data_IF_009626583310
#
_entry.id   IF_009626583310
#
_cell.length_a   1.000
_cell.length_b   1.000
_cell.length_c   1.000
_cell.angle_alpha   90.00
_cell.angle_beta   90.00
_cell.angle_gamma   90.00
#
_symmetry.space_group_name_H-M   'P 1'
#
loop_
_entity.id
_entity.type
_entity.pdbx_description
1 polymer ?
#
# COMPACT_ATOMS: atom_id res chain seq x y z
N UNK A 1 -21.81 -6.25 -22.78
CA UNK A 1 -21.01 -7.05 -22.11
C UNK A 1 -20.12 -5.87 -20.82
N UNK A 2 -20.73 -4.51 -21.24
CA UNK A 2 -20.02 -3.45 -20.62
C UNK A 2 -20.79 -3.67 -18.98
N UNK A 3 -22.00 -4.25 -18.84
CA UNK A 3 -22.61 -4.81 -17.89
C UNK A 3 -21.55 -5.41 -16.62
N UNK A 4 -21.22 -6.38 -17.60
CA UNK A 4 -20.55 -7.14 -16.69
C UNK A 4 -19.27 -7.30 -16.07
N UNK A 5 -18.45 -6.02 -16.76
CA UNK A 5 -17.24 -5.56 -16.12
C UNK A 5 -17.85 -4.15 -15.43
N UNK A 6 -18.75 -3.46 -15.24
CA UNK A 6 -19.21 -2.79 -14.28
C UNK A 6 -19.65 -3.21 -12.77
N UNK A 7 -20.12 -4.43 -12.83
CA UNK A 7 -19.82 -5.48 -10.81
C UNK A 7 -18.65 -5.75 -10.88
N UNK A 8 -17.59 -6.17 -11.81
CA UNK A 8 -16.74 -6.56 -11.23
C UNK A 8 -15.91 -6.04 -10.12
N UNK A 9 -15.92 -4.45 -10.14
CA UNK A 9 -15.48 -3.55 -9.03
C UNK A 9 -16.47 -4.31 -7.51
N UNK A 10 -17.43 -4.10 -7.80
CA UNK A 10 -18.13 -4.40 -6.62
C UNK A 10 -17.94 -5.95 -6.17
N UNK A 11 -18.30 -7.47 -7.32
CA UNK A 11 -17.61 -8.29 -6.53
C UNK A 11 -16.07 -8.33 -6.10
N UNK A 12 -15.36 -8.05 -6.60
CA UNK A 12 -14.40 -7.97 -6.41
C UNK A 12 -14.00 -7.07 -4.31
N UNK A 13 -14.73 -6.15 -3.99
CA UNK A 13 -14.76 -5.71 -3.22
C UNK A 13 -15.63 -6.21 -1.95
N UNK A 14 -16.21 -7.28 -2.51
CA UNK A 14 -17.77 -8.19 -1.98
C UNK A 14 -16.80 -9.80 -1.61
N UNK A 15 -15.35 -9.84 -2.08
CA UNK A 15 -14.61 -11.14 -1.84
C UNK A 15 -13.51 -10.25 -1.55
N UNK A 16 -13.06 -9.06 -1.14
CA UNK A 16 -12.33 -8.74 0.38
C UNK A 16 -12.92 -8.84 1.61
N UNK A 17 -13.94 -7.96 1.26
CA UNK A 17 -15.03 -8.51 2.47
C UNK A 17 -15.11 -9.64 3.35
N UNK A 18 -15.77 -10.65 2.21
CA UNK A 18 -15.93 -12.01 2.76
C UNK A 18 -14.23 -12.04 3.16
N UNK A 19 -13.19 -12.22 2.65
CA UNK A 19 -11.88 -12.15 3.07
C UNK A 19 -11.29 -11.92 4.68
N UNK A 20 -12.15 -10.79 5.17
CA UNK A 20 -11.95 -10.39 6.17
C UNK A 20 -12.53 -11.17 7.38
N UNK A 21 -14.07 -11.22 6.97
CA UNK A 21 -15.52 -12.28 7.70
C UNK A 21 -14.45 -13.56 7.83
N UNK A 22 -13.99 -14.08 6.63
CA UNK A 22 -13.91 -15.75 7.10
C UNK A 22 -12.64 -15.87 7.66
N UNK A 23 -11.38 -14.92 7.80
CA UNK A 23 -10.34 -14.90 8.53
C UNK A 23 -10.75 -14.51 9.92
N UNK A 24 -11.99 -14.09 10.43
CA UNK A 24 -12.73 -14.23 11.82
C UNK A 24 -13.45 -15.39 12.68
N UNK A 25 -14.04 -15.96 11.54
CA UNK A 25 -15.41 -16.86 11.62
C UNK A 25 -14.68 -18.39 11.87
N UNK A 26 -13.76 -18.48 10.68
CA UNK A 26 -13.63 -19.97 11.07
C UNK A 26 -11.72 -19.67 10.79
N UNK A 27 -10.93 -19.15 11.68
CA UNK A 27 -9.67 -19.13 12.17
C UNK A 27 -8.69 -20.26 11.56
N UNK A 28 -9.09 -21.85 11.65
CA UNK A 28 -8.62 -23.08 11.71
C UNK A 28 -8.47 -23.26 9.93
N UNK A 29 -9.53 -22.48 8.74
CA UNK A 29 -9.05 -23.10 7.69
C UNK A 29 -8.61 -20.97 6.98
N UNK A 30 -7.70 -20.71 7.61
CA UNK A 30 -7.24 -19.31 7.68
C UNK A 30 -6.33 -20.05 5.90
N UNK A 31 -5.43 -21.03 6.52
CA UNK A 31 -4.24 -21.29 5.53
C UNK A 31 -4.93 -21.52 4.59
N UNK A 32 -5.97 -22.03 3.50
CA UNK A 32 -6.55 -22.46 2.41
C UNK A 32 -7.95 -21.43 2.20
N UNK A 33 -8.43 -21.35 2.72
CA UNK A 33 -9.34 -20.28 2.27
C UNK A 33 -9.18 -18.61 2.23
N UNK A 34 -8.43 -18.18 2.79
CA UNK A 34 -7.95 -17.06 2.47
C UNK A 34 -6.92 -17.07 1.48
N UNK A 35 -6.18 -17.53 1.07
CA UNK A 35 -5.57 -17.57 -0.40
C UNK A 35 -6.12 -17.90 -1.26
N UNK A 36 -7.35 -18.76 -1.56
CA UNK A 36 -8.21 -19.00 -2.60
C UNK A 36 -8.81 -17.73 -2.69
N UNK A 37 -9.31 -17.12 -2.03
CA UNK A 37 -10.42 -15.90 -1.93
C UNK A 37 -9.42 -14.91 -2.13
N UNK A 38 -8.53 -14.95 -1.56
CA UNK A 38 -7.59 -13.83 -2.30
C UNK A 38 -6.94 -13.78 -3.88
N UNK A 39 -6.91 -15.26 -4.32
CA UNK A 39 -6.45 -15.24 -5.43
C UNK A 39 -7.48 -15.22 -6.18
N UNK A 40 -9.03 -15.16 -5.98
CA UNK A 40 -10.02 -15.09 -7.15
C UNK A 40 -10.43 -13.29 -6.86
N UNK A 41 -9.90 -12.75 -5.70
CA UNK A 41 -10.06 -11.58 -5.72
C UNK A 41 -9.15 -10.89 -7.33
N UNK A 42 -7.49 -11.15 -6.79
CA UNK A 42 -7.01 -10.66 -7.87
C UNK A 42 -6.94 -11.18 -9.52
N UNK A 43 -8.05 -12.36 -9.45
CA UNK A 43 -8.18 -12.72 -10.97
C UNK A 43 -9.72 -11.73 -11.20
N UNK A 44 -10.46 -11.43 -10.52
CA UNK A 44 -11.60 -10.56 -10.29
C UNK A 44 -10.80 -9.08 -11.11
N UNK A 45 -9.62 -8.52 -10.56
CA UNK A 45 -8.90 -7.70 -10.57
C UNK A 45 -8.21 -7.26 -11.92
N UNK A 46 -7.94 -8.76 -12.03
CA UNK A 46 -7.20 -8.45 -13.45
C UNK A 46 -7.42 -8.89 -15.00
N UNK A 47 -9.24 -8.97 -14.25
CA UNK A 47 -9.87 -8.83 -15.73
C UNK A 47 -10.41 -7.76 -15.75
N UNK A 48 -10.87 -6.63 -14.91
CA UNK A 48 -11.02 -5.36 -14.90
C UNK A 48 -10.01 -4.97 -16.18
N UNK A 49 -8.67 -5.41 -16.16
CA UNK A 49 -7.85 -4.91 -16.42
C UNK A 49 -7.05 -5.63 -17.58
N UNK A 50 -8.24 -6.47 -18.34
CA UNK A 50 -8.16 -7.43 -19.91
C UNK A 50 -7.36 -8.21 -19.44
N UNK A 51 -6.66 -8.45 -18.87
CA UNK A 51 -5.70 -9.64 -18.59
C UNK A 51 -4.36 -9.09 -19.63
N UNK A 52 -4.14 -7.71 -19.15
CA UNK A 52 -2.98 -7.24 -20.20
C UNK A 52 -1.34 -7.44 -19.54
N UNK A 53 -1.27 -9.02 -19.44
CA UNK A 53 0.05 -9.46 -18.70
C UNK A 53 1.41 -8.56 -19.25
N UNK A 54 1.53 -8.40 -20.64
CA UNK A 54 2.59 -8.19 -21.11
C UNK A 54 3.12 -6.55 -20.69
N UNK A 55 1.76 -5.30 -20.39
CA UNK A 55 1.73 -4.76 -20.05
C UNK A 55 2.24 -4.27 -18.98
N UNK A 56 3.76 -3.18 -18.67
CA UNK A 56 3.91 -2.66 -17.19
C UNK A 56 2.93 -1.98 -16.71
N UNK A 57 2.25 -1.39 -16.99
CA UNK A 57 0.58 -0.79 -16.44
C UNK A 57 0.05 -1.55 -15.51
N UNK A 58 -0.20 -2.33 -16.03
CA UNK A 58 -1.34 -3.99 -15.92
C UNK A 58 -0.39 -3.94 -14.18
N UNK A 59 1.07 -4.83 -14.02
CA UNK A 59 1.38 -5.28 -13.29
C UNK A 59 1.88 -3.88 -11.87
N UNK A 60 2.02 -2.49 -12.44
CA UNK A 60 1.93 -1.71 -11.44
C UNK A 60 0.94 -0.98 -10.49
N UNK A 61 -0.41 -1.63 -11.43
CA UNK A 61 -1.41 -0.93 -10.94
C UNK A 61 -2.36 -2.59 -10.17
N UNK A 62 -1.94 -3.68 -10.23
CA UNK A 62 -2.07 -5.01 -9.49
C UNK A 62 -1.25 -4.89 -8.33
N UNK A 63 -0.47 -4.51 -8.24
CA UNK A 63 0.17 -5.05 -7.41
C UNK A 63 0.10 -3.97 -6.55
N UNK A 64 -0.10 -2.40 -6.53
CA UNK A 64 -0.10 -1.86 -5.91
C UNK A 64 -1.57 -1.82 -5.13
N UNK A 65 -2.58 -2.35 -5.60
CA UNK A 65 -3.67 -3.45 -4.88
C UNK A 65 -3.48 -4.12 -4.12
N UNK A 66 -2.91 -5.47 -4.56
CA UNK A 66 -2.51 -6.29 -3.90
C UNK A 66 -1.62 -6.35 -2.55
N UNK A 67 -0.64 -5.72 -2.40
CA UNK A 67 -0.12 -5.62 -1.34
C UNK A 67 -0.66 -4.04 -0.25
N UNK A 68 -1.67 -3.59 -1.11
CA UNK A 68 -2.62 -2.77 -0.15
C UNK A 68 -3.26 -3.77 0.75
N UNK A 69 -4.14 -4.63 -0.08
CA UNK A 69 -4.89 -5.86 0.38
C UNK A 69 -4.14 -6.36 1.27
N UNK A 70 -2.97 -6.78 1.18
CA UNK A 70 -2.18 -7.94 1.82
C UNK A 70 -1.70 -7.39 3.15
N UNK A 71 -1.24 -6.23 2.73
CA UNK A 71 -0.93 -6.01 4.17
C UNK A 71 -1.69 -5.26 4.69
N UNK A 72 -2.81 -4.94 4.48
CA UNK A 72 -4.07 -4.40 5.06
C UNK A 72 -4.75 -6.13 6.17
N UNK A 73 -4.66 -7.14 5.34
CA UNK A 73 -4.93 -8.31 5.99
C UNK A 73 -3.85 -8.88 7.17
N UNK A 74 -2.57 -8.36 7.19
CA UNK A 74 -1.42 -8.96 7.69
C UNK A 74 -1.50 -8.00 9.09
N UNK A 75 -2.11 -7.10 9.24
CA UNK A 75 -2.37 -6.04 9.74
C UNK A 75 -3.14 -6.11 11.00
N UNK A 76 -4.53 -7.00 9.81
CA UNK A 76 -6.05 -7.44 10.91
C UNK A 76 -5.52 -8.22 11.34
N UNK A 77 -4.51 -9.45 11.38
CA UNK A 77 -4.37 -10.43 12.34
C UNK A 77 -3.49 -10.04 13.82
N UNK A 78 -3.11 -8.91 14.13
CA UNK A 78 -2.67 -8.57 15.42
C UNK A 78 -3.05 -7.46 15.78
N UNK A 79 -4.82 -6.94 15.30
CA UNK A 79 -5.24 -6.55 16.53
C UNK A 79 -6.44 -7.50 17.07
N UNK A 80 -6.33 -6.96 18.14
CA UNK A 80 -6.90 -7.22 19.23
C UNK A 80 -8.47 -7.19 19.66
N UNK A 81 -8.62 -5.68 19.25
CA UNK A 81 -10.02 -4.79 19.11
C UNK A 81 -10.78 -5.41 17.90
N UNK A 82 -12.02 -5.81 17.90
CA UNK A 82 -12.94 -6.17 17.20
C UNK A 82 -13.20 -4.74 16.19
N UNK A 83 -13.59 -3.49 17.10
CA UNK A 83 -13.54 -2.36 16.43
C UNK A 83 -12.70 -1.88 15.58
N UNK A 84 -11.29 -2.22 15.76
CA UNK A 84 -10.36 -1.40 14.72
C UNK A 84 -10.35 -3.03 14.33
N UNK A 85 -10.37 -4.43 13.96
CA UNK A 85 -11.06 -5.24 13.12
C UNK A 85 -11.74 -5.07 12.06
N UNK A 86 -12.95 -4.41 12.38
CA UNK A 86 -14.02 -4.43 11.65
C UNK A 86 -13.50 -2.77 10.49
N UNK A 87 -13.23 -1.98 11.30
CA UNK A 87 -12.37 -0.78 11.01
C UNK A 87 -12.15 -0.39 9.79
N UNK A 88 -10.72 -1.55 10.14
CA UNK A 88 -9.59 -2.09 9.20
C UNK A 88 -10.43 -2.64 7.61
N UNK A 89 -11.39 -3.71 8.45
CA UNK A 89 -12.02 -4.45 6.86
C UNK A 89 -12.91 -3.42 6.29
N UNK A 90 -13.64 -2.73 6.36
CA UNK A 90 -14.15 -1.61 5.91
C UNK A 90 -13.50 -0.47 5.35
N UNK A 91 -12.40 -0.21 5.76
CA UNK A 91 -11.66 0.73 5.25
C UNK A 91 -11.04 0.30 4.07
N UNK A 92 -10.44 -0.62 4.03
CA UNK A 92 -9.65 -1.71 2.94
C UNK A 92 -10.26 -2.26 1.76
N UNK A 93 -11.46 -2.62 2.19
CA UNK A 93 -12.38 -2.51 1.26
C UNK A 93 -13.07 -1.83 0.37
N UNK A 94 -13.22 -0.66 1.12
CA UNK A 94 -13.91 0.80 0.73
C UNK A 94 -12.88 1.10 0.00
N UNK A 95 -11.49 0.97 -0.09
CA UNK A 95 -10.68 2.26 -0.62
C UNK A 95 -10.36 1.22 -2.08
N UNK A 96 -10.29 0.12 -1.66
CA UNK A 96 -9.83 -0.56 -3.21
C UNK A 96 -11.27 -1.10 -4.24
N UNK A 97 -12.63 -0.48 -3.40
CA UNK A 97 -13.74 -0.94 -4.23
C UNK A 97 -13.31 0.73 -4.77
N UNK A 98 -13.03 1.91 -4.48
CA UNK A 98 -12.64 3.28 -4.92
C UNK A 98 -11.72 2.91 -6.04
N UNK A 99 -10.65 2.69 -5.46
CA UNK A 99 -9.40 2.20 -6.28
C UNK A 99 -10.40 1.64 -8.18
N UNK A 100 -10.94 0.47 -7.79
CA UNK A 100 -11.07 -0.21 -8.70
C UNK A 100 -12.36 0.22 -9.96
N UNK A 101 -13.02 1.31 -8.88
CA UNK A 101 -14.33 1.72 -10.36
C UNK A 101 -13.14 3.18 -10.84
N UNK A 102 -12.62 3.54 -10.10
CA UNK A 102 -11.60 4.34 -11.09
C UNK A 102 -10.43 3.44 -12.18
N UNK A 103 -9.96 2.69 -11.93
CA UNK A 103 -9.44 1.44 -12.97
C UNK A 103 -10.57 1.01 -14.05
N UNK A 104 -11.54 1.00 -13.95
CA UNK A 104 -12.87 0.81 -14.55
C UNK A 104 -13.28 2.02 -15.78
N UNK A 105 -13.14 3.01 -14.72
CA UNK A 105 -13.34 3.86 -16.02
C UNK A 105 -12.28 4.40 -17.20
N UNK A 106 -10.87 4.14 -16.52
CA UNK A 106 -9.44 4.02 -17.27
C UNK A 106 -9.67 3.48 -18.19
N UNK A 107 -9.63 1.50 -17.79
CA UNK A 107 -9.86 0.57 -19.12
C UNK A 107 -11.34 0.92 -19.73
N UNK A 108 -12.12 1.05 -19.77
CA UNK A 108 -13.77 0.83 -20.01
C UNK A 108 -14.23 1.84 -20.64
N UNK A 109 -14.29 3.06 -19.80
CA UNK A 109 -14.72 4.19 -20.31
C UNK A 109 -13.91 5.86 -19.59
N UNK A 110 -13.25 5.53 -21.03
CA UNK A 110 -12.12 6.76 -20.89
C UNK A 110 -12.86 8.08 -20.89
N UNK A 111 -14.16 8.42 -21.35
CA UNK A 111 -14.75 9.62 -21.98
C UNK A 111 -15.07 10.18 -20.18
N UNK A 112 -15.30 9.19 -19.21
CA UNK A 112 -15.80 10.30 -17.98
C UNK A 112 -14.89 9.64 -16.37
N UNK A 113 -13.33 9.39 -17.63
CA UNK A 113 -12.37 9.59 -16.46
C UNK A 113 -11.66 10.83 -15.75
N UNK A 114 -11.44 10.55 -14.79
CA UNK A 114 -10.71 12.25 -14.37
C UNK A 114 -9.31 12.21 -14.50
N UNK A 115 -9.01 12.63 -15.40
CA UNK A 115 -7.22 12.82 -15.52
C UNK A 115 -5.93 12.56 -13.62
N UNK A 116 -5.43 11.78 -13.74
CA UNK A 116 -4.61 11.93 -12.48
C UNK A 116 -5.01 11.20 -11.14
N UNK A 117 -6.56 11.12 -11.36
CA UNK A 117 -7.46 10.20 -10.29
C UNK A 117 -6.68 8.48 -10.11
N UNK A 118 -5.83 7.81 -11.08
CA UNK A 118 -5.88 6.59 -10.66
C UNK A 118 -4.51 7.01 -10.01
N UNK A 119 -3.95 7.51 -10.47
CA UNK A 119 -2.29 8.36 -10.19
C UNK A 119 -2.47 8.30 -8.79
N UNK A 120 -3.12 9.38 -8.30
CA UNK A 120 -3.45 10.27 -6.51
C UNK A 120 -3.85 8.84 -5.71
N UNK A 121 -4.49 7.77 -6.54
CA UNK A 121 -4.91 7.01 -5.46
C UNK A 121 -4.11 5.96 -5.47
N UNK A 122 -3.18 5.38 -6.35
CA UNK A 122 -1.99 4.60 -6.17
C UNK A 122 -1.14 5.06 -5.45
N UNK A 123 -0.68 6.67 -4.89
CA UNK A 123 0.22 7.00 -3.98
C UNK A 123 -0.78 7.00 -2.60
N UNK A 124 -2.08 7.17 -2.87
CA UNK A 124 -2.78 7.08 -1.16
C UNK A 124 -2.61 5.47 -0.89
N UNK A 125 -2.78 4.24 -2.08
CA UNK A 125 -2.63 2.76 -1.43
C UNK A 125 -1.34 3.07 -1.06
N UNK A 126 -0.17 2.88 -2.04
CA UNK A 126 1.25 2.98 -1.26
C UNK A 126 1.92 3.41 -0.05
N UNK A 127 0.54 4.89 0.33
CA UNK A 127 1.17 5.61 1.71
C UNK A 127 0.48 4.30 2.73
N UNK A 128 -1.21 3.62 2.57
CA UNK A 128 -1.77 3.33 3.65
C UNK A 128 -0.69 1.96 3.47
N UNK A 129 -0.42 1.51 2.09
CA UNK A 129 0.29 0.12 2.61
C UNK A 129 1.85 -0.18 3.45
N UNK A 130 2.43 0.84 3.48
CA UNK A 130 3.86 1.09 3.69
C UNK A 130 3.46 1.02 5.37
N UNK A 131 2.43 2.06 5.81
CA UNK A 131 1.79 1.82 7.10
C UNK A 131 1.39 0.39 7.70
N UNK A 132 0.49 0.23 6.85
CA UNK A 132 -0.08 -1.73 7.54
C UNK A 132 1.21 -2.06 7.28
N UNK A 133 2.07 -2.45 6.26
CA UNK A 133 2.98 -3.64 5.99
C UNK A 133 4.08 -3.43 6.98
N UNK A 134 4.68 -2.16 7.25
CA UNK A 134 5.81 -1.72 8.27
C UNK A 134 4.82 -2.15 10.01
N UNK A 135 3.73 -1.74 10.33
CA UNK A 135 2.86 -2.53 11.41
C UNK A 135 3.06 -3.84 11.84
N UNK A 136 2.64 -4.23 10.37
CA UNK A 136 2.20 -5.76 10.23
C UNK A 136 3.84 -6.86 10.83
N UNK A 137 5.00 -6.08 10.36
CA UNK A 137 6.39 -6.47 9.94
C UNK A 137 7.06 -6.80 11.51
N UNK A 138 6.79 -4.79 12.42
CA UNK A 138 6.92 -4.26 13.58
C UNK A 138 6.58 -5.70 14.50
N UNK A 139 5.26 -6.04 14.61
CA UNK A 139 4.23 -6.86 15.25
C UNK A 139 5.08 -8.12 15.46
N UNK A 140 4.69 -8.67 13.66
CA UNK A 140 5.88 -9.66 13.91
C UNK A 140 6.66 -10.17 14.17
N UNK A 141 7.97 -9.38 14.01
CA UNK A 141 9.19 -8.77 14.46
C UNK A 141 9.16 -8.98 16.55
N UNK A 142 8.06 -8.59 16.74
CA UNK A 142 8.29 -8.28 18.56
C UNK A 142 7.06 -9.93 18.88
N UNK A 143 6.21 -10.33 18.16
CA UNK A 143 5.62 -11.55 18.70
C UNK A 143 6.16 -13.06 18.28
N UNK A 144 6.47 -13.16 16.91
CA UNK A 144 6.81 -14.23 16.22
C UNK A 144 8.48 -14.47 16.46
N UNK A 145 8.98 -13.26 16.67
CA UNK A 145 11.07 -13.37 16.04
C UNK A 145 11.63 -13.51 15.36
N UNK A 146 11.00 -13.67 14.28
CA UNK A 146 11.41 -13.61 12.83
C UNK A 146 12.82 -13.05 12.91
N UNK A 147 13.89 -13.54 11.93
CA UNK A 147 15.26 -12.96 12.02
C UNK A 147 14.77 -11.79 11.39
N UNK A 148 16.05 -10.64 11.79
CA UNK A 148 15.32 -9.24 11.11
C UNK A 148 15.80 -8.68 9.85
N UNK A 149 16.64 -9.47 9.49
CA UNK A 149 17.17 -9.79 7.93
C UNK A 149 15.86 -10.20 7.19
N UNK A 150 15.30 -10.96 7.29
CA UNK A 150 14.14 -11.24 6.84
C UNK A 150 13.35 -10.78 6.35
N UNK A 151 12.31 -9.93 8.02
CA UNK A 151 11.62 -8.97 7.60
C UNK A 151 12.22 -7.69 6.74
N UNK A 152 13.39 -7.48 7.07
CA UNK A 152 14.27 -5.73 6.06
C UNK A 152 14.03 -6.49 4.59
N UNK A 153 13.84 -7.44 4.30
CA UNK A 153 14.36 -7.97 2.81
C UNK A 153 12.97 -7.99 2.21
N UNK A 154 11.79 -8.61 2.97
CA UNK A 154 9.93 -8.66 2.92
C UNK A 154 10.20 -7.00 2.60
N UNK A 155 10.07 -5.96 3.62
CA UNK A 155 10.26 -4.64 3.58
C UNK A 155 10.75 -4.35 2.36
N UNK A 156 11.58 -4.16 1.99
CA UNK A 156 12.43 -3.86 0.81
C UNK A 156 12.00 -3.97 -0.64
N UNK A 157 11.38 -5.45 -0.92
CA UNK A 157 10.52 -6.05 -1.74
C UNK A 157 9.56 -4.73 -1.56
N UNK A 158 8.66 -4.75 -0.66
CA UNK A 158 7.34 -4.03 -0.74
C UNK A 158 7.67 -2.71 -0.96
N UNK A 159 8.35 -2.19 -0.11
CA UNK A 159 8.76 -0.93 -0.95
C UNK A 159 9.04 -0.06 -2.25
N UNK A 160 10.13 -1.58 -2.70
CA UNK A 160 10.56 -1.23 -4.28
C UNK A 160 9.07 -1.34 -5.11
N UNK A 161 8.28 -2.40 -4.67
CA UNK A 161 7.69 -2.34 -5.81
C UNK A 161 6.30 -1.05 -5.47
N UNK A 162 6.13 -1.07 -4.59
CA UNK A 162 4.94 0.23 -4.44
C UNK A 162 5.74 1.39 -5.04
N UNK A 163 7.14 2.35 -4.91
CA UNK A 163 7.73 3.00 -5.32
C UNK A 163 7.38 2.89 -6.95
N UNK A 164 7.86 1.89 -7.21
CA UNK A 164 7.97 1.55 -8.69
C UNK A 164 6.69 1.68 -9.35
N UNK A 165 5.45 0.75 -8.82
CA UNK A 165 3.98 1.36 -9.27
C UNK A 165 3.86 2.58 -9.26
N UNK A 166 4.02 3.36 -8.33
CA UNK A 166 4.18 4.76 -8.00
C UNK A 166 3.96 5.67 -9.20
N UNK A 167 5.48 5.76 -9.53
CA UNK A 167 6.50 6.56 -10.17
C UNK A 167 6.09 5.74 -11.76
N UNK A 168 5.87 4.35 -11.96
CA UNK A 168 5.57 4.07 -13.14
C UNK A 168 4.05 4.64 -13.75
N UNK A 169 2.82 4.63 -12.86
CA UNK A 169 2.07 4.90 -13.16
C UNK A 169 1.60 6.31 -13.43
N UNK A 170 2.50 7.52 -12.69
CA UNK A 170 3.04 8.82 -12.77
C UNK A 170 3.42 8.68 -14.16
N UNK A 171 3.57 8.24 -15.20
CA UNK A 171 4.42 7.99 -16.42
C UNK A 171 5.53 8.89 -16.65
N UNK A 172 6.55 8.11 -15.54
CA UNK A 172 7.98 8.36 -15.41
C UNK A 172 8.52 7.47 -16.20
N UNK A 173 9.83 8.45 -16.55
CA UNK A 173 11.06 7.06 -17.85
C UNK A 173 10.59 5.89 -16.95
N UNK A 174 10.99 4.80 -17.62
CA UNK A 174 11.37 3.80 -17.22
C UNK A 174 12.54 3.26 -16.49
N UNK A 175 13.91 3.83 -16.99
CA UNK A 175 15.33 4.21 -16.24
C UNK A 175 15.42 4.83 -14.89
N UNK A 176 14.94 5.98 -14.79
CA UNK A 176 14.04 7.29 -13.93
C UNK A 176 13.37 6.04 -12.72
N UNK A 177 12.44 5.79 -13.06
CA UNK A 177 11.57 4.87 -12.94
C UNK A 177 12.41 3.83 -11.43
N UNK A 178 13.35 2.98 -12.46
CA UNK A 178 13.85 2.23 -11.53
C UNK A 178 14.95 2.45 -10.32
N UNK A 179 15.87 3.72 -10.76
CA UNK A 179 17.30 4.13 -10.36
C UNK A 179 15.92 4.63 -8.88
N UNK A 180 15.16 5.45 -8.94
CA UNK A 180 14.61 6.02 -7.45
C UNK A 180 13.73 5.00 -6.79
N UNK A 181 12.93 3.75 -7.68
CA UNK A 181 12.36 2.88 -6.61
C UNK A 181 13.62 2.20 -6.23
N UNK A 182 15.03 1.91 -6.40
CA UNK A 182 15.94 1.04 -5.90
C UNK A 182 16.08 2.03 -4.53
N UNK A 183 16.67 3.16 -5.07
CA UNK A 183 17.27 4.21 -3.98
C UNK A 183 16.35 4.49 -2.67
N UNK A 184 14.60 4.37 -2.99
CA UNK A 184 14.10 5.00 -2.10
C UNK A 184 13.87 3.58 -1.50
N UNK A 185 13.78 2.27 -2.08
CA UNK A 185 13.89 1.30 -1.05
C UNK A 185 14.80 1.16 0.11
N UNK A 186 16.06 1.15 -0.80
CA UNK A 186 17.42 1.51 0.20
C UNK A 186 17.06 2.38 1.33
N UNK A 187 16.86 3.25 1.09
CA UNK A 187 16.90 4.55 1.99
C UNK A 187 15.82 4.09 3.36
N UNK A 188 14.74 3.34 2.74
CA UNK A 188 13.65 3.32 3.54
C UNK A 188 13.49 2.26 4.51
N UNK A 189 14.76 1.08 3.62
CA UNK A 189 15.04 0.21 4.28
C UNK A 189 16.13 0.15 5.70
N UNK A 190 16.91 1.07 5.41
CA UNK A 190 17.69 1.30 6.35
C UNK A 190 17.11 1.69 6.90
N UNK A 191 16.33 3.41 6.78
CA UNK A 191 15.46 3.50 8.13
C UNK A 191 14.73 2.31 9.15
N UNK A 192 13.77 1.91 7.90
CA UNK A 192 13.13 0.77 8.64
C UNK A 192 13.91 -0.19 9.70
N UNK A 193 15.18 -0.53 9.48
CA UNK A 193 16.27 -1.35 10.28
C UNK A 193 16.45 -0.17 11.70
N UNK A 194 16.76 0.72 11.23
CA UNK A 194 17.26 1.92 12.29
C UNK A 194 16.10 1.96 13.52
N UNK A 195 14.50 2.63 12.73
CA UNK A 195 13.85 2.55 14.04
C UNK A 195 13.64 1.22 14.66
N UNK A 196 13.77 0.23 13.94
CA UNK A 196 13.36 -1.62 14.59
C UNK A 196 14.16 -0.90 15.91
N UNK A 197 15.64 -0.36 16.16
CA UNK A 197 16.26 -0.15 17.52
C UNK A 197 15.62 0.86 18.28
N UNK A 198 14.72 1.72 18.46
CA UNK A 198 14.00 2.72 18.87
C UNK A 198 13.38 1.83 20.18
N UNK A 199 13.35 2.22 20.96
CA UNK A 199 12.23 1.52 21.85
C UNK A 199 10.73 2.20 22.56
N UNK A 200 10.03 2.05 20.96
CA UNK A 200 8.97 2.60 20.96
C UNK A 200 7.92 1.65 20.13
N UNK A 201 6.45 1.65 20.39
CA UNK A 201 5.40 1.13 19.96
C UNK A 201 5.68 0.56 18.35
N UNK A 202 5.44 -0.49 18.14
CA UNK A 202 5.40 -1.14 16.44
C UNK A 202 4.48 -0.32 15.60
N UNK A 203 3.47 0.47 16.46
CA UNK A 203 2.68 1.52 15.71
C UNK A 203 3.01 2.77 15.18
N UNK A 204 4.10 3.29 16.06
CA UNK A 204 5.18 4.55 16.12
C UNK A 204 5.94 4.17 14.95
N UNK A 205 6.61 3.09 15.08
CA UNK A 205 7.51 2.89 13.74
C UNK A 205 6.93 2.94 12.74
N UNK A 206 6.07 2.17 12.47
CA UNK A 206 5.58 2.40 11.12
C UNK A 206 4.72 3.71 10.56
N UNK A 207 4.12 4.51 12.04
CA UNK A 207 4.02 5.63 11.24
C UNK A 207 5.07 6.78 10.76
N UNK A 208 6.41 6.40 11.60
CA UNK A 208 7.67 7.37 10.57
C UNK A 208 7.93 6.38 9.81
N UNK A 209 8.10 5.19 9.27
CA UNK A 209 7.88 4.79 7.64
C UNK A 209 6.79 5.33 6.64
N UNK A 210 5.95 5.26 7.16
CA UNK A 210 4.53 6.32 6.17
C UNK A 210 4.78 7.63 6.20
N UNK A 211 5.48 8.60 7.25
CA UNK A 211 5.91 9.72 6.70
C UNK A 211 6.82 9.44 5.84
N UNK A 212 8.35 9.30 5.79
CA UNK A 212 9.49 8.98 5.18
C UNK A 212 8.50 8.78 3.76
N UNK A 213 8.02 7.67 3.79
CA UNK A 213 7.74 7.38 2.58
C UNK A 213 6.68 7.90 1.85
N UNK A 214 6.31 8.96 1.97
CA UNK A 214 5.19 10.15 1.49
C UNK A 214 6.04 10.77 1.21
N UNK A 215 6.60 11.52 2.29
CA UNK A 215 7.91 12.63 1.61
C UNK A 215 8.87 12.41 0.49
N UNK A 216 9.47 10.99 0.58
CA UNK A 216 10.31 10.60 -0.59
C UNK A 216 9.67 10.33 -1.66
N UNK A 217 8.35 9.63 -1.73
CA UNK A 217 7.27 9.52 -2.96
C UNK A 217 7.16 10.79 -3.38
N UNK A 218 6.71 12.10 -2.58
CA UNK A 218 6.08 13.15 -2.88
C UNK A 218 7.34 13.76 -4.08
N UNK A 219 8.46 14.05 -3.11
CA UNK A 219 9.70 14.72 -3.26
C UNK A 219 10.34 14.00 -4.75
N UNK A 220 10.49 12.84 -4.95
CA UNK A 220 11.02 11.94 -6.06
C UNK A 220 10.35 12.06 -7.29
N UNK A 221 8.96 12.12 -7.16
CA UNK A 221 7.93 12.50 -7.79
C UNK A 221 8.13 14.37 -8.85
N UNK A 222 8.05 14.77 -7.86
CA UNK A 222 8.31 16.17 -7.88
C UNK A 222 9.42 16.88 -8.76
N UNK A 223 10.42 16.15 -8.12
CA UNK A 223 11.81 16.20 -8.79
C UNK A 223 11.95 15.51 -10.38
N UNK A 224 11.65 14.01 -10.49
CA UNK A 224 11.80 14.01 -12.17
C UNK A 224 10.59 14.03 -12.44
N UNK A 225 9.34 14.82 -12.16
CA UNK A 225 8.31 15.24 -13.33
C UNK A 225 9.00 16.95 -14.02
N UNK A 226 9.87 17.77 -12.76
CA UNK A 226 10.79 18.79 -13.45
C UNK A 226 9.67 19.61 -12.59
N UNK A 227 8.89 19.57 -11.79
CA UNK A 227 7.92 20.23 -11.18
C UNK A 227 8.48 20.65 -9.81
N UNK A 228 9.80 20.76 -9.40
CA UNK A 228 10.23 20.78 -7.72
C UNK A 228 10.46 22.30 -7.99
N UNK A 229 9.57 22.66 -6.79
CA UNK A 229 9.95 23.80 -6.59
C UNK A 229 10.29 24.36 -5.49
N UNK A 230 10.65 25.29 -4.70
CA UNK A 230 11.19 25.46 -3.12
C UNK A 230 10.07 25.72 -1.98
N UNK A 231 9.22 25.38 -3.06
CA UNK A 231 7.99 25.94 -1.73
C UNK A 231 7.33 24.39 -1.83
N UNK A 232 7.14 23.57 -2.67
CA UNK A 232 7.39 21.88 -3.03
C UNK A 232 8.06 21.26 -1.59
N UNK A 233 9.36 21.59 -1.43
CA UNK A 233 10.41 21.00 -0.88
C UNK A 233 9.82 21.48 0.75
N UNK A 234 9.53 23.38 0.92
CA UNK A 234 9.35 23.37 2.04
C UNK A 234 7.65 22.56 2.61
N UNK A 235 6.90 22.54 1.91
CA UNK A 235 5.68 21.80 1.82
C UNK A 235 5.78 20.60 2.48
N UNK A 236 6.73 19.49 1.89
CA UNK A 236 6.89 18.12 2.17
C UNK A 236 7.97 17.94 3.57
N UNK A 237 8.87 18.87 3.70
CA UNK A 237 9.63 19.30 4.76
C UNK A 237 8.71 19.11 6.26
N UNK A 238 7.99 20.49 5.93
CA UNK A 238 7.16 20.82 7.17
C UNK A 238 6.33 19.91 7.63
N UNK A 239 5.41 19.62 6.65
CA UNK A 239 4.31 18.82 7.13
C UNK A 239 4.88 17.12 7.55
N UNK A 240 6.30 16.64 7.07
CA UNK A 240 6.59 15.72 7.40
C UNK A 240 7.49 15.83 8.89
N UNK A 241 7.95 17.19 8.82
CA UNK A 241 8.38 17.61 9.96
C UNK A 241 7.91 17.51 11.19
N UNK A 242 6.46 18.34 11.01
CA UNK A 242 5.60 18.47 12.20
C UNK A 242 4.37 16.48 12.42
N UNK A 243 4.75 16.05 11.21
CA UNK A 243 4.19 14.87 11.32
C UNK A 243 4.94 13.84 12.64
N UNK A 244 5.93 13.93 12.07
CA UNK A 244 7.39 13.40 12.69
C UNK A 244 7.19 13.88 14.61
N UNK A 245 6.77 15.14 14.62
CA UNK A 245 7.02 15.43 16.24
C UNK A 245 5.45 15.68 17.04
N UNK A 246 4.63 15.34 16.08
CA UNK A 246 3.58 14.66 16.88
C UNK A 246 3.24 13.20 17.14
N UNK A 247 3.94 12.52 15.99
CA UNK A 247 4.31 10.73 16.01
C UNK A 247 5.15 11.04 17.81
N UNK A 248 5.84 11.72 17.47
CA UNK A 248 7.07 11.06 18.76
C UNK A 248 6.84 12.13 19.87
N UNK A 249 6.09 12.69 20.00
CA UNK A 249 5.25 13.73 21.08
C UNK A 249 4.30 12.95 21.96
N UNK A 250 3.33 12.00 21.27
CA UNK A 250 2.48 11.42 21.44
C UNK A 250 2.55 10.11 22.00
N UNK A 251 3.86 9.44 21.71
CA UNK A 251 4.34 7.99 21.35
C UNK A 251 4.90 7.92 22.61
N UNK A 252 4.11 6.43 23.57
CA UNK A 252 4.97 6.34 24.66
C UNK A 252 6.07 5.45 24.88
N UNK A 253 7.39 6.38 24.95
CA UNK A 253 8.62 5.94 25.06
C UNK A 253 9.24 4.48 26.58
N UNK A 254 9.11 3.79 26.05
CA UNK A 254 9.74 2.40 26.98
C UNK A 254 10.87 2.18 27.10
#
# INVERSE_FOLDING_TARGET
MILVHRITPFLAGLALAALFTSVSIAPSLLSIEAPIIFVLFLLLVARLFKFDMRSPSFWALLSSLAIFCASGLALYLFFESESARLFLAVFVSMLSYIYMENAFYYYHLQAKYQAYSLEYLTMILGVFSVFFSASALYAAYLFIHPPLALIAIIFAVIVLVLLWSALYVSKIDHKRTAVYSAAGALLITELFLSVSFLPSGFATNAALMCVTFYMFLGLSRAHVLEKLTKQIVIRYSALGAAAVALIAGTSRWT
#
